data_IF_306235909751
#
_entry.id   IF_306235909751
#
_cell.length_a   1.000
_cell.length_b   1.000
_cell.length_c   1.000
_cell.angle_alpha   90.00
_cell.angle_beta   90.00
_cell.angle_gamma   90.00
#
_symmetry.space_group_name_H-M   'P 1'
#
loop_
_entity.id
_entity.type
_entity.pdbx_description
1 polymer ?
#
# COMPACT_ATOMS: atom_id res chain seq x y z
N UNK A 1 -24.68 16.43 20.45
CA UNK A 1 -23.62 15.81 22.20
C UNK A 1 -22.88 15.36 21.48
N UNK A 2 -21.93 16.20 21.55
CA UNK A 2 -20.68 15.43 20.83
C UNK A 2 -20.12 13.91 21.62
N UNK A 3 -19.64 13.34 20.87
CA UNK A 3 -20.09 11.48 20.73
C UNK A 3 -18.78 11.62 22.12
N UNK A 4 -18.70 10.35 22.55
CA UNK A 4 -17.38 9.92 23.47
C UNK A 4 -16.09 9.95 23.23
N UNK A 5 -16.37 9.68 21.69
CA UNK A 5 -15.19 9.57 21.13
C UNK A 5 -14.36 11.10 20.43
N UNK A 6 -14.90 12.15 20.85
CA UNK A 6 -14.43 13.12 20.17
C UNK A 6 -13.85 13.55 21.15
N UNK A 7 -14.26 13.92 22.88
CA UNK A 7 -14.02 13.96 23.99
C UNK A 7 -12.47 13.37 24.08
N UNK A 8 -12.85 12.18 23.80
CA UNK A 8 -11.09 11.33 23.81
C UNK A 8 -10.23 11.64 23.12
N UNK A 9 -10.53 12.24 21.39
CA UNK A 9 -9.38 12.14 20.12
C UNK A 9 -8.76 13.51 20.92
N UNK A 10 -9.63 14.74 21.16
CA UNK A 10 -9.14 15.73 21.60
C UNK A 10 -8.22 15.66 22.80
N UNK A 11 -8.52 15.04 23.23
CA UNK A 11 -7.12 14.68 24.73
C UNK A 11 -5.93 13.67 24.38
N UNK A 12 -6.20 13.06 22.65
CA UNK A 12 -5.19 12.36 22.67
C UNK A 12 -3.62 13.18 22.42
N UNK A 13 -2.25 12.97 23.03
CA UNK A 13 -1.12 13.40 23.24
C UNK A 13 -0.30 13.04 22.03
N UNK A 14 -0.81 11.47 21.38
CA UNK A 14 0.06 10.90 20.15
C UNK A 14 0.02 11.26 19.09
N UNK A 15 1.00 12.42 18.37
CA UNK A 15 0.67 12.41 16.83
C UNK A 15 0.36 11.11 15.77
N UNK A 16 1.33 9.85 16.42
CA UNK A 16 1.31 8.74 15.73
C UNK A 16 -0.27 7.87 15.94
N UNK A 17 -0.84 7.82 16.95
CA UNK A 17 -2.61 7.40 16.93
C UNK A 17 -3.04 8.25 16.40
N UNK A 18 -3.16 9.33 16.32
CA UNK A 18 -4.02 10.88 15.37
C UNK A 18 -3.81 10.27 14.12
N UNK A 19 -2.33 9.71 13.64
CA UNK A 19 -2.29 9.23 12.07
C UNK A 19 -2.76 8.25 11.47
N UNK A 20 -3.13 7.18 12.82
CA UNK A 20 -3.30 6.01 12.59
C UNK A 20 -4.86 5.86 12.44
N UNK A 21 -5.42 7.10 13.15
CA UNK A 21 -7.30 7.14 13.28
C UNK A 21 -7.18 7.58 11.24
N UNK A 22 -6.37 8.55 10.67
CA UNK A 22 -6.48 9.31 9.55
C UNK A 22 -6.16 8.44 8.55
N UNK A 23 -5.34 7.65 9.08
CA UNK A 23 -4.63 6.34 7.73
C UNK A 23 -6.70 5.19 7.64
N UNK A 24 -6.73 4.97 8.82
CA UNK A 24 -7.58 3.99 9.09
C UNK A 24 -9.10 4.75 8.17
N UNK A 25 -9.50 5.76 8.67
CA UNK A 25 -10.63 6.56 8.42
C UNK A 25 -10.62 6.06 6.26
N UNK A 26 -9.40 6.71 5.97
CA UNK A 26 -9.22 7.19 4.67
C UNK A 26 -9.59 5.56 4.09
N UNK A 27 -8.70 4.60 4.33
CA UNK A 27 -9.07 3.14 3.89
C UNK A 27 -10.16 2.40 4.03
N UNK A 28 -11.10 2.72 5.14
CA UNK A 28 -12.68 2.65 5.31
C UNK A 28 -13.40 3.51 4.42
N UNK A 29 -13.20 4.60 4.50
CA UNK A 29 -14.40 5.65 3.08
C UNK A 29 -13.92 4.86 1.90
N UNK A 30 -13.00 4.79 0.88
CA UNK A 30 -12.93 4.16 0.08
C UNK A 30 -13.31 2.03 0.10
N UNK A 31 -13.31 1.61 1.07
CA UNK A 31 -13.70 0.66 0.49
C UNK A 31 -15.48 0.68 0.99
N UNK A 32 -15.82 1.62 1.55
CA UNK A 32 -17.35 1.62 1.48
C UNK A 32 -17.47 2.78 0.55
N UNK A 33 -17.18 3.07 -0.44
CA UNK A 33 -17.40 3.97 -1.59
C UNK A 33 -17.27 3.49 -3.08
N UNK A 34 -16.13 2.42 -2.80
CA UNK A 34 -15.80 1.53 -4.36
C UNK A 34 -16.76 0.83 -4.79
N UNK A 35 -17.51 0.83 -6.03
CA UNK A 35 -18.00 -0.11 -6.93
C UNK A 35 -17.89 -0.93 -6.80
N UNK A 36 -16.79 -1.78 -6.26
CA UNK A 36 -16.42 -3.19 -6.10
C UNK A 36 -15.87 -3.52 -4.75
N UNK A 37 -16.41 -4.84 -4.00
CA UNK A 37 -16.23 -4.76 -3.28
C UNK A 37 -14.11 -5.93 -2.67
N UNK A 38 -13.87 -4.77 -1.50
CA UNK A 38 -12.38 -5.32 -1.89
C UNK A 38 -11.75 -5.36 -0.66
N UNK A 39 -10.92 -6.32 0.15
CA UNK A 39 -10.97 -6.18 1.54
C UNK A 39 -9.54 -5.19 1.60
N UNK A 40 -9.60 -4.66 2.76
CA UNK A 40 -8.17 -3.93 3.25
C UNK A 40 -7.05 -4.21 2.64
N UNK A 41 -6.37 -5.92 2.74
CA UNK A 41 -5.22 -6.33 2.16
C UNK A 41 -5.29 -6.47 0.33
N UNK A 42 -6.59 -6.67 0.00
CA UNK A 42 -6.22 -6.62 -1.46
C UNK A 42 -6.37 -5.20 -1.84
N UNK A 43 -7.04 -3.87 -0.83
CA UNK A 43 -6.52 -2.56 -2.07
C UNK A 43 -5.14 -2.51 -1.59
N UNK A 44 -4.34 -2.51 -0.34
CA UNK A 44 -3.03 -2.50 -0.44
C UNK A 44 -2.18 -3.23 -1.27
N UNK A 45 -2.58 -4.21 -1.43
CA UNK A 45 -1.93 -5.20 -2.73
C UNK A 45 -2.08 -4.61 -3.87
N UNK A 46 -3.23 -4.13 -4.73
CA UNK A 46 -3.25 -3.39 -5.51
C UNK A 46 -2.83 -1.66 -5.95
N UNK A 47 -2.56 -1.10 -5.04
CA UNK A 47 -1.76 -0.22 -4.48
C UNK A 47 -0.50 -0.27 -4.18
N UNK A 48 0.57 -1.65 -4.04
CA UNK A 48 1.62 -2.10 -3.88
C UNK A 48 2.07 -2.52 -5.85
N UNK A 49 0.87 -3.22 -6.17
CA UNK A 49 1.33 -3.76 -7.38
C UNK A 49 1.57 -2.02 -8.79
N UNK A 50 0.59 -1.34 -8.24
CA UNK A 50 0.93 0.02 -9.11
C UNK A 50 2.19 0.36 -8.83
N UNK A 51 2.36 0.55 -7.57
CA UNK A 51 3.97 1.43 -6.96
C UNK A 51 5.06 0.37 -7.80
N UNK A 52 4.94 -1.41 -7.94
CA UNK A 52 5.82 -2.19 -8.01
C UNK A 52 6.00 -2.49 -10.09
N UNK A 53 5.05 -1.92 -10.41
CA UNK A 53 5.22 -1.74 -12.02
C UNK A 53 5.90 -0.56 -12.52
N UNK A 54 6.74 0.47 -11.85
CA UNK A 54 7.15 1.76 -12.25
C UNK A 54 8.98 0.77 -12.67
N UNK A 55 9.26 1.57 -13.85
CA UNK A 55 10.50 0.57 -14.27
C UNK A 55 11.59 0.49 -13.03
N UNK A 56 12.03 1.65 -12.23
CA UNK A 56 13.01 1.76 -11.53
C UNK A 56 12.52 0.65 -10.32
N UNK A 57 11.15 0.14 -10.25
CA UNK A 57 10.67 -0.35 -9.33
C UNK A 57 11.00 -1.87 -9.96
N UNK A 58 10.79 -2.19 -10.73
CA UNK A 58 11.06 -3.40 -11.14
C UNK A 58 12.34 -3.92 -11.50
N UNK A 59 13.38 -2.94 -12.14
CA UNK A 59 14.77 -3.27 -11.92
C UNK A 59 14.89 -3.75 -10.70
N UNK A 60 14.71 -2.77 -9.16
CA UNK A 60 14.93 -3.29 -8.61
C UNK A 60 14.70 -4.62 -8.02
N UNK A 61 13.44 -5.02 -8.23
CA UNK A 61 12.73 -6.45 -7.88
C UNK A 61 13.22 -6.93 -8.26
N UNK A 62 13.64 -7.28 -9.99
CA UNK A 62 14.61 -8.32 -10.86
C UNK A 62 16.47 -8.09 -10.08
N UNK A 63 17.05 -7.15 -10.23
CA UNK A 63 18.17 -7.51 -9.49
C UNK A 63 18.12 -8.07 -8.09
N UNK A 64 17.11 -7.66 -7.14
CA UNK A 64 17.45 -8.78 -5.60
C UNK A 64 17.17 -9.58 -5.64
N UNK A 65 15.93 -10.31 -7.62
CA UNK A 65 15.56 -12.04 -7.27
C UNK A 65 16.65 -12.41 -7.69
N UNK A 66 17.56 -11.68 -8.86
CA UNK A 66 18.70 -12.54 -9.41
C UNK A 66 19.55 -12.88 -8.19
N UNK A 67 19.93 -11.67 -6.90
CA UNK A 67 21.11 -11.68 -5.98
C UNK A 67 20.20 -12.75 -4.95
N UNK A 68 19.16 -12.75 -4.50
CA UNK A 68 18.71 -14.55 -4.10
C UNK A 68 18.93 -15.50 -4.63
N UNK A 69 18.57 -15.53 -5.80
CA UNK A 69 18.41 -16.79 -6.74
C UNK A 69 20.28 -17.51 -6.73
N UNK A 70 20.90 -16.34 -7.08
CA UNK A 70 22.28 -16.98 -7.09
C UNK A 70 22.89 -17.19 -5.69
N UNK A 71 22.76 -17.10 -4.56
CA UNK A 71 23.03 -17.68 -3.31
C UNK A 71 21.85 -18.37 -2.50
N UNK A 72 22.45 -19.52 -2.50
CA UNK A 72 21.70 -20.57 -1.88
C UNK A 72 21.35 -20.24 -0.18
N UNK A 73 22.26 -19.93 0.61
CA UNK A 73 22.51 -19.47 1.67
C UNK A 73 21.62 -18.21 2.31
N UNK A 74 21.25 -17.41 0.73
CA UNK A 74 20.53 -16.58 1.03
C UNK A 74 19.14 -16.25 1.52
N UNK A 75 18.32 -18.01 0.57
CA UNK A 75 17.22 -18.31 0.46
C UNK A 75 16.30 -18.76 1.88
N UNK A 76 15.63 -17.82 2.46
CA UNK A 76 14.91 -17.66 3.59
C UNK A 76 13.75 -19.21 3.93
N UNK A 77 14.53 -19.30 5.03
CA UNK A 77 13.76 -20.42 6.37
C UNK A 77 12.27 -20.21 5.46
N UNK A 78 11.09 -21.16 4.60
CA UNK A 78 9.78 -20.57 4.28
C UNK A 78 9.82 -20.21 3.26
N UNK A 79 11.04 -19.56 2.56
CA UNK A 79 10.71 -19.05 0.80
C UNK A 79 9.49 -19.44 0.05
N UNK A 80 9.40 -20.80 0.22
CA UNK A 80 8.17 -21.26 -1.20
C UNK A 80 6.44 -21.39 -0.59
N UNK A 81 6.90 -21.33 0.91
CA UNK A 81 5.47 -21.04 1.80
C UNK A 81 4.94 -19.94 1.52
N UNK A 82 5.53 -18.74 1.78
CA UNK A 82 5.66 -17.34 1.37
C UNK A 82 5.57 -16.82 0.19
N UNK A 83 6.27 -17.61 -0.94
CA UNK A 83 5.64 -17.55 -2.08
C UNK A 83 4.21 -18.01 -2.82
N UNK A 84 3.63 -19.17 -1.87
CA UNK A 84 2.62 -20.01 -1.62
C UNK A 84 1.64 -19.07 -1.65
N UNK A 85 1.58 -18.85 -0.32
CA UNK A 85 0.84 -17.32 0.23
C UNK A 85 0.71 -16.13 -0.54
N UNK A 86 1.96 -15.91 -0.79
CA UNK A 86 1.65 -14.40 -1.62
C UNK A 86 0.82 -14.68 -3.36
N UNK A 87 1.08 -15.69 -3.89
CA UNK A 87 0.47 -15.78 -5.16
C UNK A 87 -0.93 -16.32 -4.97
N UNK A 88 -0.81 -17.06 -3.90
CA UNK A 88 -2.48 -16.51 -3.30
C UNK A 88 -3.32 -15.31 -3.29
N UNK A 89 -3.06 -14.33 -2.74
CA UNK A 89 -3.28 -13.30 -2.62
C UNK A 89 -3.20 -12.39 -4.43
N UNK A 90 -2.46 -12.55 -4.94
CA UNK A 90 -2.48 -12.10 -6.52
C UNK A 90 -3.19 -12.91 -7.01
N UNK A 91 -3.68 -14.13 -7.32
CA UNK A 91 -4.93 -15.02 -7.65
C UNK A 91 -6.43 -14.13 -7.41
N UNK A 92 -6.59 -13.67 -5.84
CA UNK A 92 -8.00 -13.27 -5.38
C UNK A 92 -8.39 -12.03 -6.20
N UNK A 93 -7.22 -11.28 -6.94
CA UNK A 93 -6.87 -9.78 -7.14
C UNK A 93 -7.42 -10.33 -8.90
N UNK A 94 -6.85 -11.36 -9.78
CA UNK A 94 -6.83 -11.99 -10.61
C UNK A 94 -8.69 -12.40 -11.25
N UNK A 95 -9.17 -13.32 -10.11
CA UNK A 95 -10.59 -13.90 -10.27
C UNK A 95 -11.41 -12.30 -9.88
N UNK A 96 -10.79 -11.06 -9.57
CA UNK A 96 -12.10 -10.14 -9.55
C UNK A 96 -11.72 -9.16 -11.24
N UNK A 97 -11.21 -10.18 -11.65
CA UNK A 97 -10.65 -9.00 -13.36
C UNK A 97 -9.76 -7.86 -13.03
N UNK A 98 -9.15 -7.83 -12.13
CA UNK A 98 -7.93 -6.69 -11.81
C UNK A 98 -7.30 -6.71 -12.47
N UNK A 99 -6.34 -7.52 -12.68
CA UNK A 99 -5.11 -8.13 -12.82
C UNK A 99 -5.21 -8.92 -13.41
N UNK A 100 -3.50 -9.09 -14.40
CA UNK A 100 -3.23 -10.90 -15.22
C UNK A 100 -1.70 -10.62 -14.92
N UNK A 101 -2.13 -12.18 -14.05
CA UNK A 101 -0.65 -12.68 -13.06
C UNK A 101 -0.40 -13.76 -14.29
N UNK A 102 1.17 -13.75 -14.79
CA UNK A 102 2.23 -14.40 -15.36
C UNK A 102 3.26 -15.13 -14.25
N UNK A 103 3.03 -16.08 -14.28
CA UNK A 103 4.09 -17.48 -13.18
C UNK A 103 5.12 -17.81 -14.43
N UNK A 104 4.87 -17.44 -15.52
CA UNK A 104 5.93 -18.77 -16.30
C UNK A 104 6.98 -17.48 -17.08
N UNK A 105 7.38 -16.41 -16.37
CA UNK A 105 8.40 -15.24 -16.47
C UNK A 105 9.94 -15.50 -16.20
N UNK A 106 10.68 -15.52 -16.95
CA UNK A 106 12.10 -15.51 -16.65
C UNK A 106 12.75 -14.89 -15.21
N UNK A 107 12.76 -13.74 -15.21
CA UNK A 107 13.65 -13.00 -14.48
C UNK A 107 12.87 -12.44 -12.97
N UNK A 108 11.50 -12.91 -12.74
CA UNK A 108 10.93 -12.77 -11.89
C UNK A 108 10.14 -14.12 -11.16
N UNK A 109 9.29 -13.86 -10.00
CA UNK A 109 8.57 -15.18 -9.84
C UNK A 109 7.27 -15.18 -10.11
N UNK A 110 7.12 -13.97 -10.79
CA UNK A 110 5.57 -13.23 -11.61
C UNK A 110 5.56 -11.98 -11.70
N UNK A 111 4.79 -11.40 -13.18
CA UNK A 111 4.48 -10.46 -12.97
C UNK A 111 3.35 -10.32 -13.25
N UNK A 112 2.55 -8.74 -13.60
CA UNK A 112 1.53 -8.37 -12.85
C UNK A 112 1.22 -7.17 -14.22
N UNK A 113 -0.08 -7.80 -14.73
CA UNK A 113 -0.27 -6.23 -15.34
C UNK A 113 -2.23 -5.92 -14.95
N UNK A 114 -2.49 -4.81 -14.84
CA UNK A 114 -3.55 -4.22 -14.67
C UNK A 114 -4.58 -4.21 -16.07
N UNK A 115 -5.48 -4.74 -15.92
CA UNK A 115 -6.72 -4.99 -16.93
C UNK A 115 -7.25 -3.81 -17.09
N UNK A 116 -7.94 -3.20 -17.72
CA UNK A 116 -9.30 -2.09 -18.39
C UNK A 116 -9.33 -1.85 -16.84
N UNK A 117 -10.46 -2.81 -16.29
CA UNK A 117 -11.11 -3.01 -14.94
C UNK A 117 -10.27 -2.21 -14.00
N UNK A 118 -9.34 -2.91 -14.29
CA UNK A 118 -8.42 -2.83 -12.65
C UNK A 118 -7.63 -0.87 -12.80
N UNK A 119 -7.57 -0.64 -13.88
CA UNK A 119 -6.88 0.82 -14.11
C UNK A 119 -8.42 1.68 -13.67
N UNK A 120 -9.61 1.45 -14.39
CA UNK A 120 -10.65 2.26 -13.95
C UNK A 120 -10.57 1.94 -12.67
N UNK A 121 -10.44 0.93 -11.44
CA UNK A 121 -10.96 1.11 -10.40
C UNK A 121 -9.76 1.66 -9.63
N UNK A 122 -8.14 1.46 -9.94
CA UNK A 122 -7.15 2.59 -9.55
C UNK A 122 -7.90 4.04 -9.61
N UNK A 123 -8.00 4.12 -10.58
CA UNK A 123 -8.71 5.98 -10.44
C UNK A 123 -9.82 6.49 -10.11
N UNK A 124 -10.71 5.79 -9.50
CA UNK A 124 -12.00 5.78 -8.75
C UNK A 124 -11.41 5.59 -7.42
N UNK A 125 -10.01 4.91 -6.80
CA UNK A 125 -9.59 5.19 -5.55
C UNK A 125 -9.23 6.20 -5.51
N UNK A 126 -7.72 6.81 -6.65
CA UNK A 126 -7.42 7.96 -6.44
C UNK A 126 -8.69 9.30 -6.28
N UNK A 127 -9.90 9.20 -7.02
CA UNK A 127 -10.82 10.05 -7.22
C UNK A 127 -11.81 10.07 -5.33
N UNK A 128 -11.75 8.66 -4.86
CA UNK A 128 -12.17 8.60 -3.70
C UNK A 128 -11.61 9.52 -2.59
N UNK A 129 -9.78 8.97 -2.85
CA UNK A 129 -9.21 9.62 -1.70
C UNK A 129 -8.77 11.54 -1.54
N UNK A 130 -9.28 11.39 -2.65
CA UNK A 130 -9.57 13.03 -2.70
C UNK A 130 -10.68 13.81 -2.16
N UNK A 131 -11.95 12.94 -2.55
CA UNK A 131 -13.18 13.21 -2.19
C UNK A 131 -13.33 12.94 -0.27
N UNK A 132 -12.40 11.94 -0.01
CA UNK A 132 -12.20 11.69 1.79
C UNK A 132 -11.36 13.17 2.05
N UNK A 133 -10.57 13.61 1.58
CA UNK A 133 -9.63 14.32 1.58
C UNK A 133 -10.08 16.08 2.05
N UNK A 134 -11.23 16.28 0.80
CA UNK A 134 -12.34 17.59 0.69
C UNK A 134 -13.19 17.01 2.16
N UNK A 135 -13.93 16.15 2.26
CA UNK A 135 -14.81 15.79 3.43
C UNK A 135 -14.02 15.90 4.68
N UNK A 136 -13.03 15.60 4.98
CA UNK A 136 -12.44 15.31 6.69
C UNK A 136 -11.90 17.07 6.48
N UNK A 137 -11.32 17.56 5.64
CA UNK A 137 -10.77 18.96 6.05
C UNK A 137 -11.60 20.44 5.73
N UNK A 138 -12.78 19.67 5.81
CA UNK A 138 -13.86 20.75 5.46
C UNK A 138 -13.87 21.60 6.73
N UNK A 139 -14.13 23.26 6.03
CA UNK A 139 -13.95 23.65 7.62
C UNK A 139 -12.59 23.71 7.95
N UNK A 140 -11.14 23.28 8.03
CA UNK A 140 -10.10 23.51 8.65
C UNK A 140 -9.37 24.18 8.08
N UNK A 141 -9.17 25.51 9.10
CA UNK A 141 -9.08 26.72 9.41
C UNK A 141 -7.70 27.03 8.13
N UNK A 142 -6.51 26.25 8.12
CA UNK A 142 -5.32 25.90 7.78
C UNK A 142 -4.59 25.24 7.34
N UNK A 143 -5.43 24.07 6.01
CA UNK A 143 -5.06 23.20 5.54
C UNK A 143 -3.36 22.80 5.30
N UNK A 144 -3.05 24.49 4.17
CA UNK A 144 -1.62 24.54 3.59
C UNK A 144 -0.52 24.11 4.69
N UNK A 145 -1.00 25.09 5.84
CA UNK A 145 0.65 25.05 6.94
C UNK A 145 0.17 23.62 7.29
N UNK A 146 -0.65 22.61 7.99
CA UNK A 146 -0.58 21.08 8.44
C UNK A 146 0.27 20.69 7.01
N UNK A 147 -0.18 20.81 5.59
CA UNK A 147 0.39 19.93 4.68
C UNK A 147 2.30 20.44 4.68
N UNK A 148 2.51 21.91 4.85
CA UNK A 148 3.69 21.91 5.38
C UNK A 148 4.50 21.42 5.89
N UNK A 149 3.79 21.35 7.24
CA UNK A 149 4.27 20.56 8.72
C UNK A 149 4.34 18.83 8.36
N UNK A 150 3.66 18.05 7.70
CA UNK A 150 3.62 17.16 7.12
C UNK A 150 4.46 16.77 6.26
N UNK A 151 5.37 17.36 5.65
CA UNK A 151 6.16 17.22 4.40
C UNK A 151 7.31 17.21 5.25
N UNK A 152 8.16 18.25 6.56
CA UNK A 152 8.79 18.45 7.06
C UNK A 152 9.36 17.38 7.73
N UNK A 153 8.19 16.28 8.13
CA UNK A 153 8.08 15.52 9.73
C UNK A 153 8.37 13.97 8.15
N UNK A 154 7.36 13.87 7.53
CA UNK A 154 7.29 12.80 6.47
C UNK A 154 8.70 11.94 5.93
N UNK A 155 9.59 12.62 5.57
CA UNK A 155 11.16 12.01 4.92
C UNK A 155 11.62 12.06 6.58
N UNK A 156 11.82 12.29 7.51
CA UNK A 156 12.07 11.45 8.41
C UNK A 156 11.48 10.60 8.86
N UNK A 157 10.29 10.25 8.90
CA UNK A 157 9.60 8.88 8.85
C UNK A 157 9.77 7.72 8.52
N UNK A 158 10.01 8.51 6.46
CA UNK A 158 10.84 7.37 5.48
C UNK A 158 11.55 6.60 5.43
N UNK A 159 12.96 7.57 6.79
CA UNK A 159 14.10 7.06 6.68
C UNK A 159 14.05 5.76 7.71
N UNK A 160 12.87 5.48 8.67
CA UNK A 160 12.76 4.96 9.67
C UNK A 160 12.57 3.85 8.79
N UNK A 161 11.65 3.35 7.82
CA UNK A 161 11.27 2.61 7.08
C UNK A 161 12.37 2.16 6.35
N UNK A 162 13.00 2.67 5.18
CA UNK A 162 13.73 2.34 4.52
C UNK A 162 15.04 1.76 5.25
N UNK A 163 15.35 2.29 6.32
CA UNK A 163 16.77 1.18 7.49
C UNK A 163 16.05 -0.06 8.06
N UNK A 164 14.89 0.15 7.87
CA UNK A 164 14.09 -1.29 8.41
C UNK A 164 14.39 -2.66 7.32
N UNK A 165 14.02 -1.77 5.53
CA UNK A 165 13.95 -2.96 4.52
C UNK A 165 15.39 -3.14 4.01
N UNK A 166 16.04 -2.40 4.24
CA UNK A 166 17.69 -2.27 4.43
C UNK A 166 18.50 -3.79 4.77
N UNK A 167 17.74 -3.50 6.07
CA UNK A 167 18.43 -4.79 7.36
C UNK A 167 17.77 -5.96 7.07
N UNK A 168 16.18 -6.17 6.57
CA UNK A 168 15.76 -7.53 6.42
C UNK A 168 16.58 -7.69 4.98
N UNK A 169 17.15 -8.82 5.16
CA UNK A 169 17.90 -9.45 4.18
C UNK A 169 16.58 -10.36 3.62
N UNK A 170 16.23 -10.50 1.80
CA UNK A 170 15.74 -11.23 1.48
C UNK A 170 14.27 -11.71 1.55
N UNK A 171 13.84 -10.93 2.32
CA UNK A 171 12.14 -10.96 2.15
C UNK A 171 11.28 -10.22 1.00
N UNK A 172 10.87 -11.09 0.19
CA UNK A 172 9.87 -10.37 -1.16
C UNK A 172 8.83 -11.41 -1.02
#
# INVERSE_FOLDING_TARGET
MAHKHDKIIANYKSIGDLSSILSNSREDYILDHLNIHLHKGQLKLLEKIKKEQKPHHKAIRMKKYKELMNNDEATPEHFELHQKIFINKIKKLENKGLIKADFEVDLLPYEVEFTEKGKEILNEIDVLKQKWEDEIFKDFEDKDKLLTYLQQVAPKAAKISYARIKKQKGVY
#
